data_IF_270898064786
#
_entry.id   IF_270898064786
#
_cell.length_a   1.000
_cell.length_b   1.000
_cell.length_c   1.000
_cell.angle_alpha   90.00
_cell.angle_beta   90.00
_cell.angle_gamma   90.00
#
_symmetry.space_group_name_H-M   'P 1'
#
loop_
_entity.id
_entity.type
_entity.pdbx_description
1 polymer ?
#
# COMPACT_ATOMS: atom_id res chain seq x y z
N UNK A 1 -31.13 -46.97 36.45
CA UNK A 1 -31.36 -47.19 35.18
C UNK A 1 -31.12 -45.65 34.73
N UNK A 2 -29.61 -45.68 33.80
CA UNK A 2 -28.66 -44.58 33.51
C UNK A 2 -29.90 -44.52 32.51
N UNK A 3 -30.28 -43.73 31.99
CA UNK A 3 -30.83 -43.24 30.80
C UNK A 3 -29.66 -43.00 29.76
N UNK A 4 -29.48 -42.97 28.75
CA UNK A 4 -28.39 -43.25 27.71
C UNK A 4 -28.67 -41.44 27.49
N UNK A 5 -28.10 -40.85 27.22
CA UNK A 5 -27.31 -39.27 26.82
C UNK A 5 -27.78 -39.66 25.11
N UNK A 6 -28.62 -38.99 24.71
CA UNK A 6 -29.39 -39.20 23.44
C UNK A 6 -27.83 -38.84 23.09
N UNK A 7 -27.51 -39.60 21.73
CA UNK A 7 -26.70 -39.37 21.01
C UNK A 7 -26.94 -38.04 20.39
N UNK A 8 -26.36 -37.14 20.13
CA UNK A 8 -26.50 -36.03 19.03
C UNK A 8 -26.34 -36.40 17.75
N UNK A 9 -27.07 -36.81 17.54
CA UNK A 9 -27.13 -37.08 15.64
C UNK A 9 -26.16 -35.83 15.07
N UNK A 10 -24.98 -36.83 14.53
CA UNK A 10 -24.32 -35.82 13.87
C UNK A 10 -24.58 -34.96 12.56
N UNK A 11 -24.10 -33.73 12.91
CA UNK A 11 -24.43 -32.60 11.99
C UNK A 11 -24.44 -32.84 10.41
N UNK A 12 -23.06 -33.60 10.11
CA UNK A 12 -23.06 -34.12 8.68
C UNK A 12 -23.90 -34.57 8.10
N UNK A 13 -24.89 -35.51 9.13
CA UNK A 13 -25.97 -36.60 8.72
C UNK A 13 -26.71 -35.93 7.95
N UNK A 14 -26.88 -34.32 8.45
CA UNK A 14 -28.15 -33.21 7.91
C UNK A 14 -27.30 -32.42 6.75
N UNK A 15 -26.01 -32.18 6.93
CA UNK A 15 -25.42 -31.29 6.14
C UNK A 15 -24.04 -31.80 5.46
N UNK A 16 -24.11 -33.32 4.65
CA UNK A 16 -22.50 -34.22 4.28
C UNK A 16 -22.04 -33.17 4.11
N UNK A 17 -21.89 -31.83 3.27
CA UNK A 17 -21.27 -30.61 2.72
C UNK A 17 -20.14 -30.10 3.46
N UNK A 18 -20.13 -30.32 5.12
CA UNK A 18 -19.93 -29.79 6.06
C UNK A 18 -18.55 -30.40 6.75
N UNK A 19 -18.50 -31.85 5.98
CA UNK A 19 -17.76 -32.59 6.36
C UNK A 19 -15.83 -32.30 6.11
N UNK A 20 -15.65 -31.50 4.87
CA UNK A 20 -14.78 -30.72 5.16
C UNK A 20 -13.87 -29.76 6.27
N UNK A 21 -14.96 -28.82 7.12
CA UNK A 21 -14.77 -28.37 7.93
C UNK A 21 -14.72 -29.37 9.37
N UNK A 22 -15.80 -29.83 9.16
CA UNK A 22 -15.95 -30.84 10.92
C UNK A 22 -14.84 -31.38 10.68
N UNK A 23 -13.77 -32.26 9.68
CA UNK A 23 -12.80 -32.89 9.54
C UNK A 23 -12.05 -31.90 10.28
N UNK A 24 -11.90 -30.76 9.66
CA UNK A 24 -11.06 -29.78 9.94
C UNK A 24 -10.83 -29.39 11.89
N UNK A 25 -11.61 -28.84 12.07
CA UNK A 25 -12.03 -28.49 13.49
C UNK A 25 -12.45 -29.73 14.49
N UNK A 26 -12.96 -30.43 13.95
CA UNK A 26 -13.91 -31.40 15.34
C UNK A 26 -15.43 -30.86 15.51
N UNK A 27 -16.14 -31.93 15.31
CA UNK A 27 -17.51 -32.30 15.42
C UNK A 27 -18.16 -31.34 17.05
N UNK A 28 -17.30 -32.34 17.83
CA UNK A 28 -17.79 -31.07 19.39
C UNK A 28 -17.06 -29.64 19.69
N UNK A 29 -15.99 -29.26 18.52
CA UNK A 29 -15.14 -28.15 18.89
C UNK A 29 -16.30 -27.22 17.50
N UNK A 30 -16.66 -27.58 16.70
CA UNK A 30 -17.34 -26.84 15.41
C UNK A 30 -18.45 -25.40 16.30
N UNK A 31 -18.27 -24.15 15.87
CA UNK A 31 -18.70 -23.42 15.74
C UNK A 31 -19.82 -22.71 15.41
N UNK A 32 -20.74 -21.63 16.18
CA UNK A 32 -21.56 -21.19 15.20
C UNK A 32 -20.93 -19.83 13.90
N UNK A 33 -19.33 -19.53 14.74
CA UNK A 33 -18.48 -18.28 13.85
C UNK A 33 -18.34 -19.25 12.83
N UNK A 34 -17.76 -20.41 13.16
CA UNK A 34 -16.82 -21.71 11.49
C UNK A 34 -18.16 -21.78 10.48
N UNK A 35 -19.83 -21.64 11.35
CA UNK A 35 -20.45 -22.39 10.09
C UNK A 35 -21.05 -20.51 9.65
N UNK A 36 -20.49 -19.36 10.65
CA UNK A 36 -21.02 -17.78 9.50
C UNK A 36 -19.60 -17.94 8.00
N UNK A 37 -18.34 -18.05 8.50
CA UNK A 37 -17.47 -18.43 7.26
C UNK A 37 -17.95 -19.32 5.98
N UNK A 38 -18.35 -20.53 6.72
CA UNK A 38 -19.09 -21.53 5.12
C UNK A 38 -20.37 -20.97 4.73
N UNK A 39 -21.34 -20.46 5.70
CA UNK A 39 -22.02 -19.63 5.04
C UNK A 39 -21.88 -18.67 3.70
N UNK A 40 -20.86 -17.88 4.40
CA UNK A 40 -20.08 -16.35 3.20
C UNK A 40 -19.39 -17.13 2.29
N UNK A 41 -18.55 -18.36 2.04
CA UNK A 41 -18.26 -19.40 1.36
C UNK A 41 -19.17 -19.88 0.34
N UNK A 42 -20.09 -20.18 0.84
CA UNK A 42 -21.29 -21.17 0.08
C UNK A 42 -21.73 -19.73 -0.81
N UNK A 43 -22.22 -18.77 -0.38
CA UNK A 43 -22.77 -17.88 -1.06
C UNK A 43 -22.48 -17.36 -2.17
N UNK A 44 -21.14 -17.29 -1.62
CA UNK A 44 -20.11 -16.81 -2.78
C UNK A 44 -20.17 -17.40 -4.17
N UNK A 45 -19.90 -18.78 -3.43
CA UNK A 45 -19.75 -20.23 -4.57
C UNK A 45 -21.14 -20.07 -5.54
N UNK A 46 -21.99 -20.01 -4.83
CA UNK A 46 -23.43 -19.80 -5.54
C UNK A 46 -23.62 -18.69 -6.66
N UNK A 47 -23.72 -17.66 -6.21
CA UNK A 47 -23.53 -16.25 -6.77
C UNK A 47 -22.40 -16.12 -7.85
N UNK A 48 -21.10 -16.69 -7.93
CA UNK A 48 -20.12 -16.47 -8.52
C UNK A 48 -20.06 -17.85 -9.58
N UNK A 49 -20.43 -18.97 -8.90
CA UNK A 49 -20.44 -20.22 -9.72
C UNK A 49 -19.14 -20.89 -9.92
N UNK A 50 -18.38 -20.48 -8.78
CA UNK A 50 -16.75 -21.24 -8.99
C UNK A 50 -16.64 -22.52 -7.67
N UNK A 51 -16.00 -23.70 -8.08
CA UNK A 51 -15.93 -24.46 -7.41
C UNK A 51 -14.75 -24.45 -6.29
N UNK A 52 -15.09 -25.52 -5.35
CA UNK A 52 -13.75 -25.72 -4.28
C UNK A 52 -12.19 -25.29 -4.53
N UNK A 53 -11.94 -24.30 -4.08
CA UNK A 53 -10.27 -24.65 -4.39
C UNK A 53 -9.77 -23.93 -6.00
N UNK A 54 -10.53 -23.36 -6.53
CA UNK A 54 -10.41 -22.68 -7.97
C UNK A 54 -9.38 -21.26 -7.59
N UNK A 55 -8.64 -21.22 -8.25
CA UNK A 55 -7.35 -20.72 -8.49
C UNK A 55 -7.53 -19.13 -8.80
N UNK A 56 -8.90 -19.36 -9.26
CA UNK A 56 -8.95 -17.59 -10.26
C UNK A 56 -9.99 -16.91 -8.81
N UNK A 57 -10.21 -17.40 -7.80
CA UNK A 57 -11.11 -16.50 -7.00
C UNK A 57 -10.06 -16.16 -5.53
N UNK A 58 -9.92 -14.69 -5.27
CA UNK A 58 -9.55 -14.35 -4.38
C UNK A 58 -10.89 -13.95 -3.59
N UNK A 59 -10.33 -14.49 -1.88
CA UNK A 59 -11.11 -14.67 -0.87
C UNK A 59 -10.59 -13.08 0.08
N UNK A 60 -11.30 -12.11 0.49
CA UNK A 60 -10.58 -10.98 1.09
C UNK A 60 -12.05 -10.79 2.42
N UNK A 61 -11.10 -11.00 3.34
CA UNK A 61 -12.32 -10.49 4.97
C UNK A 61 -11.39 -9.90 5.88
N UNK A 62 -12.01 -9.27 6.63
CA UNK A 62 -11.35 -8.74 8.10
C UNK A 62 -11.94 -10.14 9.18
N UNK A 63 -11.91 -10.94 9.20
CA UNK A 63 -11.93 -12.31 9.90
C UNK A 63 -10.25 -12.71 10.30
N UNK A 64 -10.45 -12.84 11.36
CA UNK A 64 -8.94 -12.59 12.15
C UNK A 64 -7.88 -11.66 12.61
N UNK A 65 -9.15 -10.34 12.30
CA UNK A 65 -8.94 -9.39 13.11
C UNK A 65 -10.07 -9.16 13.95
N UNK A 66 -10.04 -7.58 14.81
CA UNK A 66 -10.91 -7.41 15.51
C UNK A 66 -12.04 -6.93 15.25
N UNK A 67 -13.04 -7.78 14.99
CA UNK A 67 -14.19 -7.06 14.39
C UNK A 67 -15.35 -6.52 15.40
N UNK A 68 -16.42 -6.27 15.05
CA UNK A 68 -17.31 -5.36 16.02
C UNK A 68 -18.62 -6.47 16.01
N UNK A 69 -18.23 -7.53 17.05
CA UNK A 69 -18.68 -8.63 17.09
C UNK A 69 -18.77 -9.36 18.79
N UNK A 70 -19.37 -8.30 19.51
CA UNK A 70 -19.10 -7.81 20.97
C UNK A 70 -18.08 -8.55 21.70
N UNK A 71 -17.57 -9.42 22.74
CA UNK A 71 -16.97 -9.71 23.10
C UNK A 71 -16.38 -11.24 22.42
N UNK A 72 -16.81 -11.96 21.10
CA UNK A 72 -16.46 -12.77 20.73
C UNK A 72 -15.23 -12.07 19.36
N UNK A 73 -14.53 -13.80 19.19
CA UNK A 73 -13.65 -13.38 18.21
C UNK A 73 -13.64 -13.96 16.57
N UNK A 74 -13.68 -13.27 15.59
CA UNK A 74 -13.69 -13.75 14.14
C UNK A 74 -12.92 -14.79 13.65
N UNK A 75 -11.72 -15.26 14.11
CA UNK A 75 -11.13 -16.26 13.71
C UNK A 75 -11.50 -17.65 12.98
N UNK A 76 -12.39 -17.41 13.52
CA UNK A 76 -13.58 -19.41 13.21
C UNK A 76 -13.58 -18.83 12.11
N UNK A 77 -14.27 -17.69 11.37
CA UNK A 77 -14.85 -17.78 10.22
C UNK A 77 -13.53 -18.06 9.30
N UNK A 78 -12.91 -18.32 9.71
CA UNK A 78 -11.44 -18.49 8.45
C UNK A 78 -11.68 -19.81 8.33
N UNK A 79 -11.58 -20.66 9.33
CA UNK A 79 -11.84 -21.84 9.22
C UNK A 79 -13.15 -22.28 8.21
N UNK A 80 -13.81 -21.95 8.07
CA UNK A 80 -15.09 -21.84 7.07
C UNK A 80 -15.09 -21.28 5.73
N UNK A 81 -14.61 -20.68 5.64
CA UNK A 81 -13.90 -19.64 4.51
C UNK A 81 -13.01 -20.71 3.70
N UNK A 82 -11.87 -21.09 4.77
CA UNK A 82 -11.06 -21.50 4.06
C UNK A 82 -11.04 -23.36 3.54
N UNK A 83 -12.11 -24.06 4.46
CA UNK A 83 -12.48 -25.65 4.07
C UNK A 83 -13.53 -25.50 3.17
N UNK A 84 -14.78 -24.14 3.23
CA UNK A 84 -15.76 -24.34 2.19
C UNK A 84 -15.47 -24.40 0.62
N UNK A 85 -14.29 -23.03 0.48
CA UNK A 85 -13.98 -22.37 -0.66
C UNK A 85 -12.76 -22.51 -1.15
N UNK A 86 -12.34 -23.46 -0.21
CA UNK A 86 -10.43 -23.82 -0.69
C UNK A 86 -9.56 -23.11 -1.07
N UNK A 87 -9.44 -22.03 -0.28
CA UNK A 87 -8.65 -20.53 -0.55
C UNK A 87 -7.55 -20.79 0.91
N UNK A 88 -6.56 -20.16 0.61
CA UNK A 88 -5.41 -19.64 2.16
C UNK A 88 -4.72 -19.16 1.64
N UNK A 89 -4.00 -18.93 2.68
CA UNK A 89 -2.70 -17.70 2.66
C UNK A 89 -1.57 -18.42 1.88
N UNK A 90 -1.64 -19.50 2.05
CA UNK A 90 -0.57 -20.16 1.56
C UNK A 90 -0.78 -20.43 -0.62
N UNK A 91 -1.97 -20.43 -0.65
CA UNK A 91 -2.09 -20.37 -1.60
C UNK A 91 -2.23 -18.95 -2.19
N UNK A 92 -1.86 -18.30 -1.67
CA UNK A 92 -1.91 -16.39 -1.89
C UNK A 92 -2.98 -16.18 -2.63
N UNK A 93 -4.37 -16.77 -2.02
CA UNK A 93 -5.93 -16.20 -2.47
C UNK A 93 -6.78 -16.41 -1.24
N UNK A 94 -5.86 -15.99 -0.05
CA UNK A 94 -6.91 -15.22 1.14
C UNK A 94 -6.17 -14.43 1.70
N UNK A 95 -7.05 -13.38 1.70
CA UNK A 95 -6.00 -11.91 2.40
C UNK A 95 -7.16 -11.75 3.95
N UNK A 96 -6.54 -11.38 4.68
CA UNK A 96 -6.74 -11.53 5.94
C UNK A 96 -6.79 -9.44 5.98
N UNK A 97 -7.76 -8.99 5.47
CA UNK A 97 -7.75 -7.22 5.76
C UNK A 97 -7.87 -6.52 7.07
N UNK A 98 -6.62 -5.68 7.39
CA UNK A 98 -6.51 -5.31 8.58
C UNK A 98 -7.71 -4.02 8.78
N UNK A 99 -8.26 -3.75 9.85
CA UNK A 99 -9.48 -3.35 10.21
C UNK A 99 -9.45 -2.98 11.31
N UNK A 100 -10.13 -1.62 11.64
CA UNK A 100 -10.42 -0.50 12.86
C UNK A 100 -11.24 -1.91 13.89
N UNK A 101 -11.19 -2.07 14.81
CA UNK A 101 -11.62 -2.91 16.18
C UNK A 101 -13.45 -2.62 16.43
N UNK A 102 -13.85 -1.75 15.76
CA UNK A 102 -15.40 -1.16 15.66
C UNK A 102 -15.74 -1.45 14.49
N UNK A 103 -15.49 -2.43 13.56
CA UNK A 103 -16.40 -2.17 11.77
C UNK A 103 -16.74 -3.47 11.91
N UNK A 104 -17.73 -4.04 11.38
CA UNK A 104 -18.66 -5.03 10.86
C UNK A 104 -17.54 -5.77 10.55
N UNK A 105 -17.81 -7.15 10.71
CA UNK A 105 -17.25 -8.33 9.87
C UNK A 105 -17.47 -8.23 8.75
N UNK A 106 -16.89 -9.06 7.53
CA UNK A 106 -17.24 -8.97 6.49
C UNK A 106 -16.49 -10.04 5.46
N UNK A 107 -16.80 -10.27 4.57
CA UNK A 107 -16.47 -11.15 3.39
C UNK A 107 -16.20 -10.74 1.88
N UNK A 108 -15.45 -10.71 1.33
CA UNK A 108 -15.18 -10.78 -0.39
C UNK A 108 -14.77 -11.88 -1.05
N UNK A 109 -15.44 -12.06 -2.16
CA UNK A 109 -14.74 -13.08 -3.29
C UNK A 109 -14.85 -12.40 -4.43
N UNK A 110 -13.65 -12.44 -5.26
CA UNK A 110 -13.63 -11.99 -6.50
C UNK A 110 -12.88 -13.02 -7.52
N UNK A 111 -13.86 -13.05 -8.16
CA UNK A 111 -13.40 -13.98 -9.66
C UNK A 111 -12.67 -12.91 -10.97
N UNK A 112 -10.96 -13.35 -11.14
CA UNK A 112 -10.59 -12.76 -12.09
C UNK A 112 -10.75 -12.88 -13.55
N UNK A 113 -12.07 -14.00 -13.94
CA UNK A 113 -12.07 -14.43 -15.06
C UNK A 113 -13.22 -13.36 -15.51
N UNK A 114 -13.91 -13.36 -14.42
CA UNK A 114 -15.36 -12.75 -15.16
C UNK A 114 -15.26 -11.23 -14.40
N UNK A 115 -14.33 -10.88 -13.23
CA UNK A 115 -13.91 -9.90 -12.71
C UNK A 115 -15.29 -9.49 -12.12
N UNK A 116 -16.31 -10.38 -11.28
CA UNK A 116 -17.50 -10.11 -10.74
C UNK A 116 -16.83 -10.22 -8.71
N UNK A 117 -17.50 -9.58 -8.41
CA UNK A 117 -16.64 -9.11 -7.06
C UNK A 117 -18.23 -9.90 -5.77
N UNK A 118 -18.15 -10.42 -5.05
CA UNK A 118 -19.65 -10.53 -3.84
C UNK A 118 -19.18 -10.45 -2.75
N UNK A 119 -19.40 -9.13 -2.23
CA UNK A 119 -19.54 -9.01 -0.94
C UNK A 119 -20.37 -9.67 0.17
N UNK A 120 -20.12 -9.58 1.10
CA UNK A 120 -21.49 -10.24 2.56
C UNK A 120 -20.94 -9.27 3.84
N UNK A 121 -21.74 -8.31 3.96
CA UNK A 121 -21.50 -7.86 5.66
C UNK A 121 -22.25 -8.67 6.55
N UNK A 122 -21.96 -9.05 7.59
CA UNK A 122 -22.14 -9.71 8.82
C UNK A 122 -23.36 -8.54 9.57
N UNK A 123 -24.81 -9.24 9.74
CA UNK A 123 -24.98 -8.40 10.42
C UNK A 123 -25.36 -8.72 11.87
N UNK A 124 -24.42 -8.25 12.68
CA UNK A 124 -24.53 -8.26 14.04
C UNK A 124 -25.23 -8.16 14.69
N UNK A 125 -25.95 -7.45 14.81
CA UNK A 125 -27.14 -7.66 15.65
C UNK A 125 -27.99 -9.23 15.71
N UNK A 126 -28.17 -9.50 14.50
CA UNK A 126 -28.50 -10.71 14.36
C UNK A 126 -27.81 -11.86 14.91
N UNK A 127 -26.86 -11.82 14.70
CA UNK A 127 -24.98 -12.98 14.65
C UNK A 127 -25.12 -12.86 16.40
N UNK A 128 -25.51 -11.88 16.70
CA UNK A 128 -24.63 -11.55 18.52
C UNK A 128 -25.88 -12.69 19.90
N UNK A 129 -27.05 -12.94 19.41
CA UNK A 129 -27.97 -13.81 20.15
C UNK A 129 -27.45 -15.52 20.23
N UNK A 130 -26.75 -15.77 18.57
CA UNK A 130 -26.63 -16.95 18.32
C UNK A 130 -24.85 -17.28 19.47
N UNK A 131 -24.52 -16.16 18.98
CA UNK A 131 -22.68 -16.53 19.90
C UNK A 131 -22.72 -16.65 21.58
N UNK A 132 -24.06 -15.66 22.22
CA UNK A 132 -24.58 -15.73 23.47
C UNK A 132 -25.26 -16.79 23.65
N UNK A 133 -25.85 -17.74 22.61
CA UNK A 133 -26.24 -18.82 23.08
C UNK A 133 -25.19 -20.01 23.48
N UNK A 134 -24.44 -19.79 22.78
CA UNK A 134 -23.35 -20.86 22.01
C UNK A 134 -22.34 -20.74 23.84
N UNK A 135 -22.16 -19.64 24.32
CA UNK A 135 -21.25 -19.04 24.96
C UNK A 135 -21.68 -19.29 26.58
N UNK A 136 -23.01 -19.54 26.47
CA UNK A 136 -23.60 -19.75 27.56
C UNK A 136 -23.90 -21.59 27.77
N UNK A 137 -23.15 -22.20 27.03
CA UNK A 137 -23.36 -23.96 27.15
C UNK A 137 -24.64 -24.19 26.79
N UNK A 138 -25.04 -23.12 26.38
CA UNK A 138 -26.92 -23.80 26.87
C UNK A 138 -26.82 -25.26 25.60
N UNK A 139 -27.38 -26.38 26.73
CA UNK A 139 -27.35 -27.81 26.10
C UNK A 139 -28.46 -28.21 24.90
N UNK A 140 -28.67 -27.32 24.43
CA UNK A 140 -29.67 -27.19 23.37
C UNK A 140 -29.26 -26.39 22.25
N UNK A 141 -27.93 -25.63 22.00
CA UNK A 141 -27.67 -25.36 20.78
C UNK A 141 -27.53 -26.13 19.78
N UNK A 142 -28.71 -26.23 18.76
CA UNK A 142 -28.40 -26.81 18.10
C UNK A 142 -27.54 -26.72 16.88
N UNK A 143 -26.46 -26.66 16.28
CA UNK A 143 -26.12 -26.37 14.89
C UNK A 143 -26.82 -25.91 13.84
N UNK A 144 -28.30 -27.13 13.56
CA UNK A 144 -28.48 -27.71 12.39
C UNK A 144 -29.38 -26.71 12.70
N UNK A 145 -29.99 -25.73 13.61
CA UNK A 145 -30.82 -24.51 13.39
C UNK A 145 -30.42 -23.47 13.18
N UNK A 146 -28.94 -23.35 13.57
CA UNK A 146 -28.34 -22.39 12.50
C UNK A 146 -27.67 -22.38 11.14
N UNK A 147 -28.04 -23.68 11.00
CA UNK A 147 -27.73 -24.26 9.22
C UNK A 147 -29.33 -23.35 8.73
N UNK A 148 -30.31 -23.15 9.18
CA UNK A 148 -31.11 -22.95 8.94
C UNK A 148 -31.66 -21.49 8.51
N UNK A 149 -30.65 -20.90 9.46
CA UNK A 149 -30.62 -19.41 8.71
C UNK A 149 -30.23 -19.24 7.72
N UNK A 150 -31.13 -18.47 7.02
CA UNK A 150 -30.84 -17.99 5.37
C UNK A 150 -29.96 -16.75 5.39
N UNK A 151 -29.21 -17.04 4.18
CA UNK A 151 -28.25 -15.80 4.29
C UNK A 151 -28.84 -14.32 4.61
N UNK A 152 -29.72 -13.80 3.65
CA UNK A 152 -30.28 -12.43 4.19
C UNK A 152 -30.66 -12.27 5.59
N UNK A 153 -31.05 -12.84 6.45
CA UNK A 153 -30.79 -12.77 7.88
C UNK A 153 -29.54 -12.50 8.62
N UNK A 154 -28.50 -13.23 7.93
CA UNK A 154 -27.42 -13.58 8.36
C UNK A 154 -26.38 -12.15 8.39
N UNK A 155 -26.49 -11.65 7.00
CA UNK A 155 -25.75 -10.66 6.20
C UNK A 155 -26.48 -9.49 5.84
N UNK A 156 -26.18 -7.86 6.50
CA UNK A 156 -27.04 -7.01 6.48
C UNK A 156 -27.15 -6.64 4.94
N UNK A 157 -25.97 -6.53 4.22
CA UNK A 157 -25.32 -6.34 3.02
C UNK A 157 -25.22 -7.49 2.54
N UNK A 158 -25.40 -8.15 0.59
CA UNK A 158 -25.22 -8.86 0.05
C UNK A 158 -25.16 -8.13 -1.48
N UNK A 159 -23.84 -8.15 -1.80
CA UNK A 159 -23.94 -7.21 -3.44
C UNK A 159 -22.59 -7.75 -3.98
N UNK A 160 -22.51 -8.36 -5.74
CA UNK A 160 -22.62 -8.06 -6.51
C UNK A 160 -22.15 -7.52 -7.51
N UNK A 161 -20.84 -7.09 -7.86
CA UNK A 161 -20.11 -6.12 -8.62
C UNK A 161 -18.92 -6.44 -9.88
N UNK A 162 -19.14 -6.03 -11.12
CA UNK A 162 -17.93 -6.33 -11.64
C UNK A 162 -16.99 -5.18 -11.11
N UNK A 163 -15.77 -5.80 -11.03
CA UNK A 163 -14.59 -4.61 -10.91
C UNK A 163 -13.40 -4.97 -11.64
N UNK A 164 -13.88 -5.69 -13.20
CA UNK A 164 -12.46 -5.77 -13.73
C UNK A 164 -11.43 -4.31 -13.90
N UNK A 165 -10.51 -5.11 -13.61
CA UNK A 165 -9.19 -3.98 -13.51
C UNK A 165 -9.50 -2.89 -14.98
N UNK A 166 -9.44 -3.94 -15.59
CA UNK A 166 -8.79 -3.57 -17.45
C UNK A 166 -9.84 -2.66 -17.64
N UNK A 167 -11.15 -2.46 -17.12
CA UNK A 167 -12.16 -1.84 -17.24
C UNK A 167 -12.29 -0.67 -16.33
N UNK A 168 -11.88 -0.83 -14.97
CA UNK A 168 -11.61 0.14 -14.24
C UNK A 168 -10.44 1.22 -14.03
N UNK A 169 -9.58 0.71 -14.90
CA UNK A 169 -8.37 1.91 -14.98
C UNK A 169 -8.56 2.70 -15.93
N UNK A 170 -10.01 2.76 -16.82
CA UNK A 170 -10.07 3.81 -17.94
C UNK A 170 -11.22 4.67 -17.11
N UNK A 171 -11.26 5.76 -17.90
CA UNK A 171 -11.50 6.98 -17.33
C UNK A 171 -13.75 6.67 -17.64
N UNK A 172 -13.74 6.05 -18.66
CA UNK A 172 -15.43 5.37 -18.74
C UNK A 172 -15.51 4.37 -17.96
N UNK A 173 -14.82 3.46 -17.66
CA UNK A 173 -15.38 2.43 -16.81
C UNK A 173 -15.26 2.85 -15.47
N UNK A 174 -14.01 3.78 -14.86
CA UNK A 174 -14.28 4.73 -13.40
C UNK A 174 -15.56 4.96 -13.49
N UNK A 175 -15.92 6.46 -14.17
CA UNK A 175 -16.82 6.86 -13.94
C UNK A 175 -18.72 6.01 -14.04
N UNK A 176 -18.56 4.90 -14.79
CA UNK A 176 -19.53 4.05 -14.72
C UNK A 176 -19.96 4.07 -13.43
N UNK A 177 -18.60 3.18 -12.73
CA UNK A 177 -18.74 2.61 -11.33
C UNK A 177 -18.81 3.53 -10.38
N UNK A 178 -18.46 4.58 -10.38
CA UNK A 178 -18.21 5.59 -9.23
C UNK A 178 -19.61 5.23 -8.25
N UNK A 179 -20.75 5.50 -8.60
CA UNK A 179 -22.36 5.35 -8.12
C UNK A 179 -22.06 4.44 -6.82
N UNK A 180 -21.02 3.43 -7.25
CA UNK A 180 -20.56 2.02 -6.23
C UNK A 180 -20.22 2.61 -4.96
N UNK A 181 -19.21 3.52 -5.18
CA UNK A 181 -18.76 4.74 -3.82
C UNK A 181 -19.93 4.95 -3.11
N UNK A 182 -20.82 5.73 -3.89
CA UNK A 182 -21.79 6.55 -2.96
C UNK A 182 -22.50 5.75 -2.43
N UNK A 183 -23.38 4.73 -3.09
CA UNK A 183 -24.28 3.74 -2.18
C UNK A 183 -23.70 2.51 -1.46
N UNK A 184 -21.94 2.53 -1.39
CA UNK A 184 -21.34 2.10 -0.65
C UNK A 184 -21.56 0.09 -0.76
N UNK A 185 -21.84 -0.35 -1.96
CA UNK A 185 -22.14 -1.15 -2.31
C UNK A 185 -21.45 -2.51 -1.63
N UNK A 186 -19.94 -2.18 -1.31
CA UNK A 186 -19.38 -3.46 -0.19
C UNK A 186 -19.19 -2.55 1.73
N UNK A 187 -20.21 -1.71 1.42
CA UNK A 187 -20.16 -1.66 2.86
C UNK A 187 -19.13 -0.28 3.33
N UNK A 188 -18.49 0.34 2.47
CA UNK A 188 -17.50 0.86 2.37
C UNK A 188 -16.15 0.81 2.34
N UNK A 189 -15.85 -0.73 1.89
CA UNK A 189 -14.52 -1.51 1.61
C UNK A 189 -14.39 -1.34 0.11
N UNK A 190 -14.99 -0.87 -0.90
CA UNK A 190 -14.66 -0.46 -2.05
C UNK A 190 -13.29 -0.09 -2.13
N UNK A 191 -13.17 0.63 -1.91
CA UNK A 191 -11.16 1.12 -2.30
C UNK A 191 -10.13 -0.10 -2.34
N UNK A 192 -10.46 -0.62 -0.77
CA UNK A 192 -9.65 -1.99 -0.12
C UNK A 192 -9.65 -3.42 -1.14
N UNK A 193 -11.32 -3.34 -1.51
CA UNK A 193 -11.77 -4.49 -2.19
C UNK A 193 -10.83 -4.24 -3.82
N UNK A 194 -11.53 -3.20 -4.33
CA UNK A 194 -10.82 -2.91 -5.47
C UNK A 194 -9.45 -3.21 -5.69
N UNK A 195 -8.69 -2.26 -5.20
CA UNK A 195 -7.30 -2.32 -5.35
C UNK A 195 -6.59 -3.61 -5.16
N UNK A 196 -6.83 -4.24 -3.84
CA UNK A 196 -5.93 -5.99 -3.42
C UNK A 196 -6.67 -6.34 -4.52
N UNK A 197 -7.50 -6.83 -5.29
CA UNK A 197 -7.95 -7.43 -6.28
C UNK A 197 -7.65 -7.54 -7.64
N UNK A 198 -7.97 -6.09 -8.26
CA UNK A 198 -6.97 -5.57 -8.80
C UNK A 198 -5.49 -6.41 -9.26
N UNK A 199 -4.16 -5.71 -8.53
CA UNK A 199 -3.11 -5.68 -8.31
C UNK A 199 -3.06 -7.26 -8.25
N UNK A 200 -3.85 -7.99 -7.40
CA UNK A 200 -3.93 -9.54 -7.11
C UNK A 200 -3.89 -10.01 -8.89
N UNK A 201 -5.28 -9.88 -9.29
CA UNK A 201 -5.19 -10.17 -10.70
C UNK A 201 -4.12 -10.37 -11.79
N UNK A 202 -3.46 -9.41 -11.02
CA UNK A 202 -1.94 -9.10 -12.23
C UNK A 202 -0.79 -9.85 -11.72
N UNK A 203 -0.77 -10.68 -10.96
CA UNK A 203 0.21 -11.36 -10.24
C UNK A 203 0.93 -10.50 -9.09
N UNK A 204 0.47 -10.38 -7.80
CA UNK A 204 0.95 -9.50 -6.79
C UNK A 204 2.05 -10.63 -6.13
N UNK A 205 3.11 -10.05 -5.77
CA UNK A 205 4.26 -10.76 -5.25
C UNK A 205 3.51 -10.74 -3.38
N UNK A 206 3.94 -11.98 -2.29
CA UNK A 206 3.75 -12.54 -1.18
C UNK A 206 4.06 -10.75 -0.31
N UNK A 207 5.02 -10.65 -0.76
CA UNK A 207 6.03 -9.38 0.17
C UNK A 207 4.35 -7.92 -0.02
N UNK A 208 4.17 -8.16 -1.26
CA UNK A 208 3.55 -6.97 -1.23
C UNK A 208 1.85 -6.82 -0.85
N UNK A 209 1.35 -8.64 -1.04
CA UNK A 209 0.28 -8.48 -0.75
C UNK A 209 0.15 -8.61 0.89
N UNK A 210 1.19 -8.61 1.32
CA UNK A 210 1.42 -8.66 3.37
C UNK A 210 1.13 -7.33 3.09
N UNK A 211 2.02 -6.31 2.86
CA UNK A 211 1.83 -5.17 3.29
C UNK A 211 0.69 -4.35 2.83
N UNK A 212 -0.36 -4.72 2.04
CA UNK A 212 -1.29 -4.71 1.81
C UNK A 212 -2.45 -5.11 2.75
N UNK A 213 -2.55 -6.51 3.50
CA UNK A 213 -3.07 -6.25 4.99
C UNK A 213 -3.18 -5.80 5.79
N UNK A 214 -1.75 -5.29 5.83
CA UNK A 214 -1.41 -4.63 7.17
C UNK A 214 -1.52 -3.11 6.75
N UNK A 215 -1.49 -2.27 5.78
CA UNK A 215 -2.09 -1.15 5.19
C UNK A 215 -3.54 -0.97 4.71
N UNK A 216 -4.16 -1.82 4.36
CA UNK A 216 -5.69 -2.53 4.06
C UNK A 216 -6.36 -1.88 2.93
N UNK A 217 -5.47 -1.38 1.99
CA UNK A 217 -5.83 -1.20 0.37
C UNK A 217 -4.42 -1.49 -0.27
N UNK A 218 -4.21 -1.20 -1.46
CA UNK A 218 -3.07 -0.66 -1.95
C UNK A 218 -3.27 0.37 -2.77
N UNK A 219 -2.50 1.39 -2.77
CA UNK A 219 -2.39 3.21 -3.23
C UNK A 219 -1.10 3.14 -3.92
N UNK A 220 -0.40 4.47 -4.88
CA UNK A 220 0.47 4.33 -5.39
C UNK A 220 1.01 4.71 -4.08
N UNK A 221 0.94 5.18 -3.19
CA UNK A 221 2.20 5.31 -1.66
C UNK A 221 2.37 4.01 -1.13
N UNK A 222 1.57 2.69 -0.90
CA UNK A 222 2.08 1.86 -0.76
C UNK A 222 3.27 1.00 -1.34
N UNK A 223 2.87 1.28 -2.88
CA UNK A 223 3.37 0.93 -4.03
C UNK A 223 4.94 1.67 -4.40
N UNK A 224 5.23 2.53 -3.64
CA UNK A 224 6.35 3.12 -3.41
C UNK A 224 7.17 2.67 -2.38
N UNK A 225 6.35 2.53 -1.47
CA UNK A 225 7.52 1.67 0.17
C UNK A 225 7.57 0.24 -0.44
N UNK A 226 6.87 -0.37 -1.62
CA UNK A 226 7.58 -1.52 -2.38
C UNK A 226 8.29 -1.79 -2.83
N UNK A 227 8.53 -0.29 -4.48
CA UNK A 227 9.88 -0.49 -4.70
C UNK A 227 10.72 -0.21 -3.93
N UNK A 228 11.03 0.86 -3.22
CA UNK A 228 11.84 1.46 -2.44
C UNK A 228 12.54 0.02 -1.45
N UNK A 229 11.81 -0.89 -0.84
CA UNK A 229 12.04 -1.64 -0.36
C UNK A 229 12.80 -2.93 -1.21
N UNK A 230 12.20 -3.66 -2.52
CA UNK A 230 12.91 -3.86 -3.53
C UNK A 230 14.85 -3.10 -4.07
N UNK A 231 14.35 -1.83 -3.88
CA UNK A 231 15.32 -1.08 -4.86
C UNK A 231 16.68 -1.34 -3.27
N UNK A 232 16.36 -1.28 -2.16
CA UNK A 232 17.06 -1.71 -0.95
C UNK A 232 17.83 -2.76 -1.27
N UNK A 233 16.94 -4.13 -1.67
CA UNK A 233 17.24 -5.08 -1.27
C UNK A 233 17.98 -6.05 -2.72
N UNK A 234 17.94 -5.21 -3.69
CA UNK A 234 18.99 -5.42 -4.11
C UNK A 234 20.08 -4.51 -4.66
N UNK A 235 20.10 -3.09 -4.23
CA UNK A 235 21.42 -2.38 -4.23
C UNK A 235 22.17 -2.05 -3.07
N UNK A 236 21.10 -2.38 -1.87
CA UNK A 236 22.21 -2.28 -0.47
C UNK A 236 21.64 -3.75 0.28
N UNK A 237 21.93 -4.64 -0.25
CA UNK A 237 21.55 -5.99 0.89
C UNK A 237 21.94 -5.89 1.88
N UNK A 238 21.20 -6.42 2.97
CA UNK A 238 21.66 -6.80 4.14
C UNK A 238 22.57 -8.04 4.42
N UNK A 239 23.25 -7.78 5.25
CA UNK A 239 24.58 -8.91 5.70
C UNK A 239 23.84 -9.75 6.83
N UNK A 240 24.86 -10.56 7.44
CA UNK A 240 24.70 -10.90 8.68
C UNK A 240 24.39 -11.14 9.87
N UNK A 241 23.29 -9.79 10.39
CA UNK A 241 23.28 -8.87 11.99
C UNK A 241 23.26 -7.72 11.42
N UNK A 242 22.91 -7.32 9.89
CA UNK A 242 22.68 -5.96 9.84
C UNK A 242 21.13 -5.98 9.93
N UNK A 243 20.45 -5.15 10.03
CA UNK A 243 19.07 -4.48 10.11
C UNK A 243 18.52 -3.26 9.11
N UNK A 244 17.49 -2.84 8.61
CA UNK A 244 17.21 -1.38 8.46
C UNK A 244 16.77 -0.11 9.55
N UNK A 245 16.67 0.61 9.64
CA UNK A 245 16.74 1.57 10.34
C UNK A 245 16.04 2.93 9.47
N UNK A 246 14.44 2.72 9.74
CA UNK A 246 14.02 3.83 8.60
C UNK A 246 13.15 5.45 9.32
N UNK A 247 13.66 5.99 8.25
CA UNK A 247 13.00 7.75 8.42
C UNK A 247 12.62 8.00 8.21
N UNK A 248 11.25 8.06 8.39
CA UNK A 248 9.85 8.10 7.84
C UNK A 248 10.16 9.78 7.36
N UNK A 249 10.70 10.37 5.89
CA UNK A 249 10.63 11.84 6.27
C UNK A 249 10.31 12.16 4.95
N UNK A 250 9.25 12.52 4.36
CA UNK A 250 8.04 12.91 5.33
C UNK A 250 7.65 11.43 5.48
N UNK A 251 6.62 11.42 6.26
CA UNK A 251 5.54 9.85 6.52
C UNK A 251 4.53 9.73 5.13
N UNK A 252 4.04 8.59 5.01
CA UNK A 252 3.01 8.13 4.29
C UNK A 252 2.85 6.60 3.68
N UNK A 253 2.19 6.30 3.27
CA UNK A 253 1.60 4.64 3.24
C UNK A 253 3.09 3.76 3.18
N UNK A 254 4.18 4.29 2.50
CA UNK A 254 5.57 3.59 1.94
C UNK A 254 5.95 3.02 3.69
N UNK A 255 5.38 3.37 4.42
CA UNK A 255 5.93 3.57 5.52
C UNK A 255 5.64 2.10 6.14
N UNK A 256 4.41 1.69 6.14
CA UNK A 256 3.69 0.53 6.56
C UNK A 256 3.98 -0.40 5.53
N UNK A 257 4.64 -0.66 4.10
CA UNK A 257 5.48 -2.01 3.26
C UNK A 257 6.62 -1.93 4.52
N UNK A 258 7.23 -1.04 4.48
CA UNK A 258 8.42 -1.39 5.45
C UNK A 258 8.71 -1.56 6.60
N UNK A 259 7.61 -1.20 7.23
CA UNK A 259 7.12 -1.90 8.34
C UNK A 259 7.07 -3.51 8.42
N UNK A 260 6.26 -3.83 7.36
CA UNK A 260 6.10 -5.53 6.94
C UNK A 260 7.06 -5.59 6.35
N UNK A 261 8.16 -5.22 5.56
CA UNK A 261 8.79 -6.23 4.60
C UNK A 261 10.09 -6.21 5.15
N UNK A 262 10.69 -5.52 5.89
CA UNK A 262 11.56 -5.06 6.61
C UNK A 262 11.67 -5.33 7.92
N UNK A 263 10.67 -5.61 8.78
CA UNK A 263 10.62 -5.94 10.42
C UNK A 263 10.49 -4.82 11.15
N UNK A 264 10.81 -3.10 10.36
CA UNK A 264 11.60 -2.19 11.01
C UNK A 264 10.16 -1.15 11.44
N UNK A 265 9.45 -1.59 12.69
CA UNK A 265 8.30 -1.38 13.13
C UNK A 265 9.14 -0.21 14.56
N UNK A 266 7.98 0.98 14.62
CA UNK A 266 8.55 1.57 15.65
C UNK A 266 8.94 1.32 17.06
N UNK A 267 8.06 -0.22 17.54
CA UNK A 267 7.96 -0.69 18.99
C UNK A 267 9.38 -1.45 19.10
N UNK A 268 10.47 -1.70 17.51
CA UNK A 268 11.27 -2.61 17.85
C UNK A 268 12.31 -1.21 17.60
N UNK A 269 11.83 -0.18 17.37
CA UNK A 269 12.98 1.01 17.31
C UNK A 269 13.42 1.08 16.02
N UNK A 270 12.99 0.69 15.07
CA UNK A 270 13.74 0.70 13.91
C UNK A 270 12.93 1.47 12.82
N UNK A 271 11.67 2.18 13.57
CA UNK A 271 11.57 3.20 12.37
C UNK A 271 11.53 4.64 13.57
N UNK A 272 11.49 5.75 12.63
CA UNK A 272 11.04 6.80 13.07
C UNK A 272 10.58 7.50 12.17
N UNK A 273 9.34 8.59 12.90
CA UNK A 273 8.57 9.55 12.00
C UNK A 273 9.00 11.16 12.08
N UNK A 274 8.91 11.76 10.74
CA UNK A 274 8.95 12.97 10.81
C UNK A 274 8.34 13.70 10.18
N UNK A 275 7.78 14.44 10.24
CA UNK A 275 6.68 15.20 9.24
C UNK A 275 7.61 16.76 8.56
N UNK A 276 7.19 17.19 7.60
CA UNK A 276 7.91 18.12 6.69
C UNK A 276 6.97 18.93 6.54
N UNK A 277 6.99 20.12 7.06
CA UNK A 277 5.87 20.86 6.61
C UNK A 277 6.50 22.00 5.46
N UNK A 278 4.94 22.25 4.62
CA UNK A 278 5.48 22.83 3.65
C UNK A 278 6.14 24.24 3.63
N UNK A 279 6.55 24.87 4.62
CA UNK A 279 6.85 26.03 5.12
C UNK A 279 8.85 25.12 5.03
N UNK A 280 9.32 24.13 5.26
CA UNK A 280 10.13 23.45 4.97
C UNK A 280 10.44 22.81 3.83
N UNK A 281 9.43 21.92 3.10
CA UNK A 281 9.73 21.69 2.20
C UNK A 281 10.22 22.73 0.65
N UNK A 282 9.48 23.78 1.09
CA UNK A 282 9.76 24.58 0.11
C UNK A 282 11.52 25.27 0.15
N UNK A 283 11.92 25.07 1.29
CA UNK A 283 13.41 25.30 1.32
C UNK A 283 14.80 24.41 1.03
N UNK A 284 13.75 23.21 0.92
CA UNK A 284 14.65 22.20 0.69
C UNK A 284 15.53 22.23 -0.91
N UNK A 285 16.85 22.41 -0.97
CA UNK A 285 17.20 22.27 -1.83
C UNK A 285 16.74 21.20 -3.32
N UNK A 286 16.32 21.46 -4.25
CA UNK A 286 15.65 21.15 -5.48
C UNK A 286 15.55 19.75 -5.49
N UNK A 287 16.93 18.98 -5.52
CA UNK A 287 17.86 17.65 -5.68
C UNK A 287 17.03 17.40 -4.58
N UNK A 288 16.35 17.47 -3.18
CA UNK A 288 16.06 17.13 -2.14
C UNK A 288 13.97 16.87 -1.88
N UNK A 289 13.65 18.01 -2.85
CA UNK A 289 12.32 17.68 -2.76
C UNK A 289 11.23 16.74 -2.95
N UNK A 290 11.73 15.98 -3.46
CA UNK A 290 11.18 14.21 -4.22
C UNK A 290 11.61 13.47 -2.87
N UNK A 291 12.35 13.52 -1.36
CA UNK A 291 12.54 12.74 -0.77
C UNK A 291 11.31 12.02 -0.16
N UNK A 292 11.49 10.52 0.47
CA UNK A 292 11.00 9.83 0.57
C UNK A 292 11.81 9.08 1.59
N UNK A 293 12.36 9.31 2.03
CA UNK A 293 12.57 8.94 3.40
C UNK A 293 14.26 8.46 3.45
N UNK A 294 14.61 8.96 4.98
CA UNK A 294 16.11 7.98 5.02
C UNK A 294 16.43 6.33 5.61
N UNK A 295 17.14 5.81 4.44
CA UNK A 295 17.13 4.22 5.12
C UNK A 295 18.49 3.96 5.59
N UNK A 296 18.40 3.55 6.90
CA UNK A 296 20.33 3.39 7.94
C UNK A 296 20.53 2.02 7.95
N UNK A 297 21.22 1.75 7.15
CA UNK A 297 21.65 0.34 7.02
C UNK A 297 22.83 0.35 8.62
N UNK A 298 22.28 -0.84 9.41
CA UNK A 298 23.27 -0.65 10.66
C UNK A 298 23.94 -2.04 10.67
N UNK A 299 24.82 -2.12 11.46
CA UNK A 299 25.69 -3.65 11.96
C UNK A 299 25.46 -3.54 13.37
N UNK A 300 25.68 -4.77 13.52
CA UNK A 300 25.60 -5.58 15.09
C UNK A 300 26.72 -4.43 15.91
N UNK A 301 27.71 -4.33 15.31
CA UNK A 301 28.90 -2.94 16.57
C UNK A 301 28.64 -1.42 16.44
N UNK A 302 27.77 -1.05 15.30
CA UNK A 302 26.99 -0.13 15.11
C UNK A 302 27.42 0.67 13.91
N UNK A 303 28.08 0.32 13.22
CA UNK A 303 28.73 1.02 11.59
C UNK A 303 27.56 1.08 10.90
N UNK A 304 27.10 2.31 10.96
CA UNK A 304 25.75 3.19 9.76
C UNK A 304 25.94 3.22 8.21
N UNK A 305 25.46 3.00 7.33
CA UNK A 305 25.14 4.01 6.61
C UNK A 305 24.08 4.74 6.07
N UNK A 306 23.62 5.60 6.23
CA UNK A 306 22.61 6.37 5.52
C UNK A 306 22.64 6.55 4.10
N UNK A 307 21.18 5.71 3.52
CA UNK A 307 20.79 5.62 2.16
C UNK A 307 19.56 7.16 2.11
N UNK A 308 19.39 7.79 1.36
CA UNK A 308 18.36 9.04 1.15
C UNK A 308 17.72 8.57 -0.08
N UNK A 309 16.27 8.19 0.01
CA UNK A 309 16.18 8.17 -1.41
C UNK A 309 14.92 9.23 -1.83
N UNK A 310 14.75 9.40 -3.15
CA UNK A 310 13.69 9.62 -3.86
C UNK A 310 12.88 8.88 -4.75
N UNK A 311 11.39 9.68 -4.30
CA UNK A 311 10.30 9.05 -5.13
C UNK A 311 9.80 10.08 -6.30
N UNK A 312 9.80 9.23 -7.75
CA UNK A 312 9.54 10.74 -8.92
C UNK A 312 8.14 10.72 -9.43
N UNK A 313 7.31 11.06 -8.44
CA UNK A 313 5.79 11.25 -8.14
C UNK A 313 5.38 11.93 -9.99
N UNK A 314 6.46 13.07 -10.44
CA UNK A 314 5.77 13.32 -11.77
C UNK A 314 5.83 12.28 -13.20
N UNK A 315 6.82 11.22 -13.20
CA UNK A 315 6.98 10.32 -13.67
C UNK A 315 5.88 8.96 -13.49
N UNK A 316 5.24 8.87 -11.85
CA UNK A 316 4.19 7.95 -12.10
C UNK A 316 3.22 8.72 -12.53
N UNK A 317 2.68 9.89 -12.43
CA UNK A 317 1.57 10.67 -13.13
C UNK A 317 1.86 10.69 -14.38
N UNK A 318 3.05 10.71 -14.88
CA UNK A 318 3.18 10.59 -16.24
C UNK A 318 2.77 9.25 -16.95
N UNK A 319 3.63 8.05 -16.33
CA UNK A 319 3.34 6.93 -17.33
C UNK A 319 1.63 6.80 -16.87
N UNK A 320 0.96 7.14 -15.96
CA UNK A 320 0.09 6.72 -15.71
C UNK A 320 -1.45 7.40 -16.48
N UNK A 321 -0.61 8.72 -16.60
CA UNK A 321 -1.84 9.39 -17.71
C UNK A 321 -2.62 10.41 -16.95
N UNK A 322 -1.92 10.86 -15.66
CA UNK A 322 -3.04 11.99 -14.97
C UNK A 322 -1.99 12.67 -14.37
N UNK A 323 -2.95 14.06 -14.18
CA UNK A 323 -2.39 15.22 -13.39
C UNK A 323 -2.48 15.15 -11.87
N UNK A 324 -1.17 15.48 -11.12
CA UNK A 324 -1.01 15.44 -9.88
C UNK A 324 -2.18 16.09 -8.45
N UNK A 325 -2.95 17.15 -9.43
CA UNK A 325 -4.30 17.34 -8.40
C UNK A 325 -5.45 16.48 -8.34
N UNK A 326 -5.54 15.21 -9.58
CA UNK A 326 -6.27 14.50 -9.82
C UNK A 326 -6.13 13.95 -8.53
N UNK A 327 -5.27 13.28 -8.01
CA UNK A 327 -5.12 12.69 -6.46
C UNK A 327 -6.04 13.44 -5.44
N UNK A 328 -6.31 14.47 -5.95
CA UNK A 328 -6.78 15.23 -4.15
C UNK A 328 -8.60 15.71 -4.92
N UNK A 329 -8.91 15.14 -6.13
CA UNK A 329 -9.96 15.50 -6.18
C UNK A 329 -10.89 14.54 -5.87
N UNK A 330 -11.70 14.31 -4.37
CA UNK A 330 -12.29 13.90 -3.75
C UNK A 330 -13.31 13.96 -4.09
N UNK A 331 -14.37 14.88 -4.73
CA UNK A 331 -14.98 15.34 -5.02
C UNK A 331 -15.92 14.34 -6.44
N UNK A 332 -14.95 13.79 -7.14
CA UNK A 332 -15.62 12.67 -8.42
C UNK A 332 -14.33 11.22 -8.31
N UNK A 333 -14.61 10.53 -9.53
CA UNK A 333 -13.93 9.49 -9.25
C UNK A 333 -12.90 9.62 -9.59
N UNK A 334 -12.03 10.35 -10.12
CA UNK A 334 -10.40 10.78 -9.67
C UNK A 334 -10.13 10.21 -8.51
N UNK A 335 -10.30 10.50 -7.76
CA UNK A 335 -9.54 10.47 -6.28
C UNK A 335 -9.11 9.18 -6.38
N UNK A 336 -9.96 7.95 -6.32
CA UNK A 336 -9.82 6.66 -6.57
C UNK A 336 -9.09 5.53 -7.76
N UNK A 337 -9.65 6.09 -9.14
CA UNK A 337 -9.17 5.83 -10.28
C UNK A 337 -7.90 5.88 -10.47
N UNK A 338 -7.02 7.68 -10.18
CA UNK A 338 -5.65 7.50 -10.30
C UNK A 338 -5.07 6.71 -9.31
N UNK A 339 -5.60 6.36 -8.26
CA UNK A 339 -4.84 5.46 -7.63
C UNK A 339 -4.80 3.80 -7.87
N UNK A 340 -5.67 3.03 -8.34
CA UNK A 340 -6.12 2.35 -8.96
C UNK A 340 -5.61 2.13 -10.29
N UNK A 341 -5.40 2.93 -11.05
CA UNK A 341 -4.90 3.11 -12.39
C UNK A 341 -3.52 2.95 -12.17
N UNK A 342 -2.38 3.57 -11.23
CA UNK A 342 -1.28 3.64 -10.85
C UNK A 342 -1.01 2.27 -10.37
N UNK A 343 -1.68 1.89 -9.56
CA UNK A 343 -1.38 0.44 -8.79
C UNK A 343 -1.42 -0.45 -9.90
N UNK A 344 -2.33 -0.17 -11.02
CA UNK A 344 -1.92 -1.38 -12.00
C UNK A 344 -1.08 -1.47 -12.84
N UNK A 345 -0.81 0.22 -13.02
CA UNK A 345 0.08 0.18 -14.42
C UNK A 345 1.67 0.12 -13.80
N UNK A 346 1.59 0.65 -12.72
CA UNK A 346 2.84 0.21 -12.07
C UNK A 346 3.61 -1.29 -11.91
N UNK A 347 2.46 -2.41 -11.84
CA UNK A 347 3.11 -3.61 -11.87
C UNK A 347 4.13 -4.33 -12.73
N UNK A 348 3.77 -3.48 -13.96
CA UNK A 348 4.38 -3.92 -15.23
C UNK A 348 5.90 -3.05 -14.88
N UNK A 349 6.56 -1.92 -14.17
CA UNK A 349 7.40 -1.40 -14.20
C UNK A 349 8.84 -1.79 -12.94
N UNK A 350 9.86 -1.36 -13.30
CA UNK A 350 10.50 -1.84 -12.02
C UNK A 350 11.31 -0.19 -10.95
N UNK A 351 11.53 -0.93 -10.08
CA UNK A 351 12.14 0.12 -9.08
C UNK A 351 12.90 1.37 -9.43
N UNK A 352 13.71 1.17 -10.18
CA UNK A 352 14.82 1.86 -10.61
C UNK A 352 14.23 3.27 -11.49
N UNK A 353 13.48 2.76 -12.20
CA UNK A 353 12.37 4.18 -12.91
C UNK A 353 11.74 4.91 -11.85
N UNK A 354 11.79 4.57 -10.69
CA UNK A 354 10.57 5.82 -10.03
C UNK A 354 11.85 6.08 -8.90
N UNK A 355 12.61 5.36 -8.19
CA UNK A 355 13.35 5.61 -7.20
C UNK A 355 14.96 6.03 -7.54
N UNK A 356 15.50 7.00 -6.47
CA UNK A 356 16.41 7.28 -6.70
C UNK A 356 17.26 7.38 -5.43
N UNK A 357 18.77 7.43 -5.89
CA UNK A 357 19.52 7.83 -5.09
C UNK A 357 19.79 9.75 -4.41
N UNK A 358 19.46 10.05 -3.51
CA UNK A 358 19.72 11.66 -3.35
C UNK A 358 21.27 11.59 -3.00
N UNK A 359 21.34 10.77 -2.02
CA UNK A 359 22.69 10.87 -0.69
C UNK A 359 22.59 9.44 -0.54
N UNK A 360 24.15 9.32 -0.57
CA UNK A 360 24.90 8.18 0.46
C UNK A 360 25.71 8.67 1.70
N UNK A 361 25.64 8.35 2.89
CA UNK A 361 26.67 8.57 4.04
C UNK A 361 26.92 8.48 4.81
N UNK A 362 28.33 7.44 4.93
CA UNK A 362 28.91 6.97 6.37
C UNK A 362 28.78 7.75 7.46
N UNK A 363 27.85 6.98 8.36
CA UNK A 363 27.41 7.55 9.80
C UNK A 363 28.89 7.35 10.44
N UNK A 364 29.70 6.58 10.15
CA UNK A 364 30.36 5.63 10.99
C UNK A 364 30.39 5.02 12.34
N UNK A 365 30.88 4.69 13.30
CA UNK A 365 29.90 3.85 14.05
C UNK A 365 29.15 4.53 15.18
N UNK A 366 27.45 4.14 15.04
CA UNK A 366 26.44 5.01 15.81
C UNK A 366 26.34 4.22 17.14
N UNK A 367 26.73 3.14 17.38
CA UNK A 367 26.29 2.57 19.04
C UNK A 367 25.39 1.45 18.52
N UNK A 368 24.69 1.49 19.74
CA UNK A 368 22.92 1.00 19.40
C UNK A 368 22.38 1.76 18.02
N UNK A 369 21.42 0.77 17.96
CA UNK A 369 19.87 1.40 17.31
C UNK A 369 19.35 2.42 18.38
N UNK A 370 19.11 2.13 19.44
CA UNK A 370 19.04 2.55 21.32
C UNK A 370 19.89 4.73 20.63
N UNK A 371 20.90 4.33 20.84
CA UNK A 371 21.50 5.14 21.05
C UNK A 371 21.85 6.29 19.85
N UNK A 372 21.91 5.66 18.79
CA UNK A 372 21.60 6.58 17.37
C UNK A 372 20.23 7.45 17.57
N UNK A 373 18.77 6.30 17.92
CA UNK A 373 17.62 7.32 17.80
C UNK A 373 17.22 8.18 18.77
N UNK A 374 17.96 8.07 19.89
CA UNK A 374 17.57 8.72 20.87
C UNK A 374 18.74 10.33 20.76
N UNK A 375 19.86 9.94 20.02
CA UNK A 375 20.55 11.67 19.39
C UNK A 375 19.79 12.04 18.54
N UNK A 376 19.09 10.92 17.13
CA UNK A 376 18.41 11.92 16.23
C UNK A 376 17.10 12.06 16.41
N UNK A 377 16.42 11.84 17.54
CA UNK A 377 14.95 12.12 17.54
C UNK A 377 14.74 12.96 19.18
N UNK A 378 16.03 13.47 19.34
CA UNK A 378 15.83 14.29 20.64
C UNK A 378 15.15 15.45 20.07
N UNK A 379 14.58 16.03 21.04
CA UNK A 379 13.96 17.32 21.20
C UNK A 379 14.36 18.77 20.53
N UNK A 380 14.53 18.96 19.27
CA UNK A 380 15.22 19.94 18.76
C UNK A 380 16.68 19.61 17.87
N UNK A 381 16.48 18.23 17.80
CA UNK A 381 17.15 16.94 16.72
C UNK A 381 16.37 17.11 15.51
N UNK A 382 16.82 17.57 14.18
CA UNK A 382 16.71 17.31 12.85
C UNK A 382 17.43 16.65 11.89
N UNK A 383 16.97 15.16 11.25
CA UNK A 383 18.00 13.98 10.61
C UNK A 383 18.74 15.40 9.38
N UNK A 384 17.13 15.75 8.44
CA UNK A 384 18.12 16.40 7.70
C UNK A 384 18.78 17.67 7.69
N UNK A 385 19.14 18.23 8.91
CA UNK A 385 20.10 19.02 9.40
C UNK A 385 21.91 18.09 9.58
N UNK A 386 21.97 17.13 10.41
CA UNK A 386 22.58 16.02 10.83
C UNK A 386 23.10 15.21 9.03
N UNK A 387 22.27 15.78 8.02
CA UNK A 387 22.84 14.68 7.04
C UNK A 387 23.43 15.87 6.00
N UNK A 388 23.05 17.32 6.57
CA UNK A 388 23.43 18.44 5.97
C UNK A 388 22.62 18.59 4.71
N UNK A 389 21.49 17.98 4.35
CA UNK A 389 20.89 18.64 3.56
C UNK A 389 19.86 19.72 3.83
N UNK A 390 19.71 20.36 5.33
CA UNK A 390 19.59 21.62 5.43
C UNK A 390 20.22 21.79 6.52
N UNK A 391 20.01 23.46 5.80
CA UNK A 391 20.86 24.35 7.35
C UNK A 391 20.37 24.00 8.63
N UNK A 392 21.28 24.81 10.14
CA UNK A 392 21.11 24.62 11.13
C UNK A 392 20.49 25.97 11.77
N UNK A 393 19.10 25.61 12.64
CA UNK A 393 18.56 26.35 13.04
C UNK A 393 19.23 27.72 13.63
N UNK A 394 18.94 29.29 13.15
CA UNK A 394 19.83 30.29 13.12
C UNK A 394 21.00 30.39 12.38
N UNK A 395 21.75 29.55 11.72
CA UNK A 395 22.60 29.83 10.64
C UNK A 395 21.65 30.87 9.60
N UNK A 396 21.56 32.08 9.46
CA UNK A 396 21.75 32.96 7.94
C UNK A 396 22.54 32.09 7.05
N UNK A 397 22.04 32.12 6.26
CA UNK A 397 22.25 31.85 4.82
C UNK A 397 23.76 32.85 4.39
N UNK A 398 24.90 32.03 4.91
CA UNK A 398 26.02 31.97 4.40
C UNK A 398 25.69 32.78 3.02
N UNK A 399 26.38 33.99 2.67
CA UNK A 399 26.00 34.57 1.58
C UNK A 399 26.50 33.70 0.52
N UNK A 400 25.24 33.34 -0.53
CA UNK A 400 25.88 32.73 -1.45
C UNK A 400 26.96 33.06 -2.27
N UNK A 401 28.07 31.59 -1.93
CA UNK A 401 29.54 32.17 -3.03
C UNK A 401 29.01 32.50 -4.06
N UNK A 402 29.23 34.05 -4.07
CA UNK A 402 29.53 34.24 -5.63
C UNK A 402 30.33 33.77 -6.35
N UNK A 403 29.60 33.07 -6.88
CA UNK A 403 30.60 32.36 -8.13
C UNK A 403 31.95 32.27 -8.53
N UNK A 404 32.65 32.00 -8.03
CA UNK A 404 34.12 32.78 -7.83
C UNK A 404 34.45 32.98 -9.59
N UNK A 405 34.66 34.49 -9.42
CA UNK A 405 34.89 35.47 -10.87
C UNK A 405 36.12 34.53 -11.20
N UNK A 406 35.95 33.79 -12.09
CA UNK A 406 36.93 33.21 -13.38
C UNK A 406 37.32 34.42 -13.27
N UNK A 407 38.74 34.80 -13.85
CA UNK A 407 39.28 35.74 -13.81
C UNK A 407 39.39 35.96 -15.21
N UNK A 408 38.58 37.35 -15.23
CA UNK A 408 38.40 37.34 -16.99
C UNK A 408 39.58 38.33 -16.94
N UNK A 409 40.10 37.55 -17.94
CA UNK A 409 41.11 38.33 -18.80
C UNK A 409 40.26 39.68 -19.47
N UNK A 410 41.08 40.93 -19.18
CA UNK A 410 40.12 42.09 -19.50
C UNK A 410 39.88 42.10 -21.11
N UNK A 411 38.31 41.44 -21.48
CA UNK A 411 37.78 41.71 -22.73
C UNK A 411 37.90 43.79 -22.90
N UNK A 412 38.79 43.91 -23.30
CA UNK A 412 38.94 45.28 -24.27
C UNK A 412 37.57 45.49 -25.32
N UNK A 413 36.17 46.22 -24.53
CA UNK A 413 35.42 46.90 -25.04
C UNK A 413 35.60 47.91 -26.04
N UNK A 414 36.25 47.66 -27.15
CA UNK A 414 36.31 48.47 -28.52
C UNK A 414 37.10 48.46 -29.24
N UNK A 415 38.35 47.00 -29.68
CA UNK A 415 39.03 47.00 -30.60
C UNK A 415 38.66 46.33 -32.04
N UNK A 416 36.78 45.79 -31.74
CA UNK A 416 36.72 44.66 -32.76
C UNK A 416 35.73 45.08 -33.68
N UNK A 417 34.82 46.44 -32.99
CA UNK A 417 34.60 47.06 -33.70
C UNK A 417 34.93 48.44 -34.82
N UNK A 418 36.24 48.90 -34.46
CA UNK A 418 37.03 49.26 -35.13
C UNK A 418 37.99 48.78 -36.42
N UNK A 419 38.00 46.96 -36.02
CA UNK A 419 38.59 47.02 -37.45
C UNK A 419 37.47 46.47 -38.30
N UNK A 420 36.45 46.07 -37.75
CA UNK A 420 35.51 45.86 -39.05
C UNK A 420 35.14 46.83 -39.81
N UNK A 421 34.99 48.22 -39.44
CA UNK A 421 34.87 49.39 -40.29
C UNK A 421 35.97 49.99 -41.00
N UNK A 422 36.96 49.67 -40.30
CA UNK A 422 38.38 49.96 -41.68
C UNK A 422 38.51 49.05 -42.56
N UNK A 423 38.30 47.72 -42.33
CA UNK A 423 37.96 46.85 -43.66
C UNK A 423 36.76 46.98 -44.82
N UNK A 424 36.01 47.32 -43.84
CA UNK A 424 34.52 47.84 -44.91
C UNK A 424 34.77 49.03 -45.81
N UNK A 425 35.49 49.86 -44.62
CA UNK A 425 36.19 51.34 -45.34
C UNK A 425 37.41 51.47 -46.70
N UNK A 426 38.24 50.16 -47.14
CA UNK A 426 39.18 49.82 -47.72
C UNK A 426 38.35 49.26 -48.88
N UNK A 427 37.54 48.56 -48.60
CA UNK A 427 36.55 47.39 -49.78
C UNK A 427 35.97 48.48 -50.47
N UNK A 428 35.13 49.45 -49.93
CA UNK A 428 34.58 50.62 -50.22
C UNK A 428 34.77 51.83 -51.73
N UNK A 429 36.33 51.93 -51.22
CA UNK A 429 37.76 52.77 -51.52
C UNK A 429 38.27 52.48 -53.13
N UNK A 430 38.32 50.62 -52.63
CA UNK A 430 39.09 49.79 -53.97
C UNK A 430 37.92 49.88 -54.88
N UNK A 431 36.53 49.57 -54.26
CA UNK A 431 35.64 49.61 -55.72
C UNK A 431 35.33 50.94 -56.22
N UNK A 432 35.13 51.77 -55.62
CA UNK A 432 35.19 53.10 -56.19
C UNK A 432 36.44 53.77 -57.62
N UNK A 433 37.75 52.90 -57.54
CA UNK A 433 38.66 53.25 -58.10
C UNK A 433 38.69 52.35 -59.78
N UNK A 434 37.94 51.13 -59.51
CA UNK A 434 37.82 50.34 -60.81
C UNK A 434 36.64 50.97 -61.22
N UNK A 435 36.25 51.59 -61.18
CA UNK A 435 35.00 52.96 -62.16
C UNK A 435 34.88 53.82 -62.65
N UNK A 436 36.91 53.93 -62.83
CA UNK A 436 36.72 54.99 -63.29
C UNK A 436 37.70 55.12 -64.88
N UNK A 437 37.66 53.78 -65.20
CA UNK A 437 38.37 53.43 -66.52
C UNK A 437 37.34 52.60 -67.95
N UNK A 438 37.19 53.29 -68.77
CA UNK A 438 36.01 53.13 -69.42
C UNK A 438 34.82 53.89 -68.76
#
# INVERSE_FOLDING_TARGET
>A
FIVPGSAQESIVSDYPELNPLVDFVGENDLSVMDLVGYKAAKKAMEELGFSKGDPNVLALTDAGYIANIGKYSSERALNGVMTTAGVSRGKGNLVNVHHAYNNPLWFAFFDKDTGDCVYLEVNNSYLKPWLDREAAGTVNLNLSEFMEVGADALFSKISRENIDPDKLITEEGAKAWHHNFDEKTFGGNEFSILTISAVWSKGISNEFLRSAELHNHICPGLTSGYFIAQYLKEHYPLEKGEKWVVWAVPPWCKDDALQQIFDSTVGKRCMAVTYIPDSVKEKLPLEYRNIAGIYVKIGKTGEAKAIVLGCDWDKVCSDCGFARKDLKDFSSYKWWWTRLRADVVLMEHKPEEYISVLMEKDLGNQGSVKEMNARWMAVGANPLVELGIMPAPGATEAPAQKPTEKTQTPSIPGLCVIAAIAIAGVVVYAARRRKKIW
#
